data_IF_740566312873
#
_entry.id   IF_740566312873
#
_cell.length_a   1.000
_cell.length_b   1.000
_cell.length_c   1.000
_cell.angle_alpha   90.00
_cell.angle_beta   90.00
_cell.angle_gamma   90.00
#
_symmetry.space_group_name_H-M   'P 1'
#
loop_
_entity.id
_entity.type
_entity.pdbx_description
1 polymer ?
#
# COMPACT_ATOMS: atom_id res chain seq x y z
N UNK A 1 -8.96 -0.63 -19.88
CA UNK A 1 -7.78 0.18 -19.25
C UNK A 1 -7.41 -0.35 -18.31
N UNK A 2 -5.82 -0.89 -18.27
CA UNK A 2 -4.84 -1.26 -17.55
C UNK A 2 -4.84 -0.75 -16.10
N UNK A 3 -4.96 -0.94 -15.02
CA UNK A 3 -4.75 -0.40 -13.68
C UNK A 3 -4.18 -1.80 -12.91
N UNK A 4 -2.70 -1.55 -12.94
CA UNK A 4 -1.88 -1.93 -11.95
C UNK A 4 -2.28 -2.06 -10.47
N UNK A 5 -3.15 -2.95 -10.69
CA UNK A 5 -3.39 -3.83 -8.91
C UNK A 5 -1.88 -3.96 -8.12
N UNK A 6 -1.05 -4.70 -8.54
CA UNK A 6 0.32 -3.97 -7.79
C UNK A 6 0.37 -3.34 -6.97
N UNK A 7 0.63 -2.01 -7.59
CA UNK A 7 0.70 -0.75 -6.79
C UNK A 7 -0.04 -0.61 -5.43
N UNK A 8 -1.07 -1.37 -5.43
CA UNK A 8 -2.26 -1.42 -4.17
C UNK A 8 -1.64 -2.67 -3.34
N UNK A 9 -0.75 -3.66 -3.31
CA UNK A 9 -0.60 -4.80 -2.50
C UNK A 9 0.53 -4.30 -1.87
N UNK A 10 0.85 -5.45 -0.70
CA UNK A 10 1.95 -4.76 0.67
C UNK A 10 3.22 -4.90 -0.41
N UNK A 11 3.88 -5.18 0.18
CA UNK A 11 5.67 -4.83 -0.32
C UNK A 11 6.29 -6.75 0.28
N UNK A 12 7.15 -6.85 -0.71
CA UNK A 12 7.92 -8.44 -0.67
C UNK A 12 8.05 -8.87 1.16
N UNK A 13 8.44 -7.55 2.35
CA UNK A 13 8.79 -7.72 3.33
C UNK A 13 8.04 -7.79 4.54
N UNK A 14 6.59 -7.30 3.83
CA UNK A 14 5.51 -7.42 4.60
C UNK A 14 5.19 -8.59 5.09
N UNK A 15 4.65 -9.17 6.42
CA UNK A 15 5.21 -10.88 6.92
C UNK A 15 3.84 -11.13 6.42
N UNK A 16 2.23 -10.31 6.06
CA UNK A 16 1.16 -10.97 5.61
C UNK A 16 1.33 -11.76 3.85
N UNK A 17 2.52 -12.62 3.51
CA UNK A 17 2.27 -12.74 2.20
C UNK A 17 1.17 -12.58 1.30
N UNK A 18 0.18 -12.91 1.79
CA UNK A 18 -1.15 -12.99 1.19
C UNK A 18 -1.82 -11.33 0.54
N UNK A 19 -1.10 -10.80 1.10
CA UNK A 19 -1.08 -9.15 0.33
C UNK A 19 0.00 -8.83 -0.49
N UNK A 20 0.55 -9.43 -0.78
CA UNK A 20 1.50 -9.16 -1.39
C UNK A 20 1.37 -9.67 -3.60
N UNK A 21 0.17 -9.86 -3.11
CA UNK A 21 -0.34 -9.95 -4.70
C UNK A 21 -1.90 -9.79 -4.72
N UNK A 22 -2.27 -9.22 -6.34
CA UNK A 22 -3.76 -9.43 -6.29
C UNK A 22 -4.52 -10.57 -6.34
N UNK A 23 -5.86 -10.85 -5.84
CA UNK A 23 -6.34 -11.93 -5.99
C UNK A 23 -8.22 -11.52 -6.37
N UNK A 24 -8.44 -12.56 -6.40
CA UNK A 24 -10.08 -12.64 -7.52
C UNK A 24 -10.71 -13.36 -6.42
N UNK A 25 -12.05 -12.54 -5.89
CA UNK A 25 -13.09 -13.11 -5.42
C UNK A 25 -14.61 -12.28 -6.19
N UNK A 26 -15.35 -13.45 -6.26
CA UNK A 26 -17.04 -12.78 -6.89
C UNK A 26 -16.76 -12.38 -8.09
N UNK A 27 -16.25 -12.18 -8.95
CA UNK A 27 -16.21 -11.38 -10.19
C UNK A 27 -15.10 -10.27 -10.00
N UNK A 28 -14.31 -9.68 -8.40
CA UNK A 28 -13.92 -8.72 -8.70
C UNK A 28 -12.20 -9.66 -8.45
N UNK A 29 -11.55 -8.38 -8.76
CA UNK A 29 -9.81 -8.58 -8.62
C UNK A 29 -9.95 -7.31 -7.18
N UNK A 30 -9.20 -8.02 -6.46
CA UNK A 30 -8.86 -6.91 -5.07
C UNK A 30 -7.57 -6.86 -4.51
N UNK A 31 -7.23 -6.26 -4.60
CA UNK A 31 -5.50 -5.72 -4.00
C UNK A 31 -5.36 -4.76 -2.88
N UNK A 32 -4.23 -4.97 -1.53
CA UNK A 32 -4.30 -4.26 -0.63
C UNK A 32 -3.37 -4.12 -0.12
N UNK A 33 -2.69 -3.51 0.33
CA UNK A 33 -1.48 -3.45 1.52
C UNK A 33 -2.19 -2.85 3.40
N UNK A 34 -3.02 -3.29 3.68
CA UNK A 34 -3.88 -2.92 5.04
C UNK A 34 -4.40 -1.87 5.00
N UNK A 35 -3.79 -0.79 4.21
CA UNK A 35 -4.47 0.69 5.02
C UNK A 35 -5.42 0.99 3.76
N UNK A 36 -5.54 0.94 2.74
CA UNK A 36 -6.13 0.79 1.14
C UNK A 36 -6.69 -0.45 0.79
N UNK A 37 -7.64 -0.49 0.56
CA UNK A 37 -8.42 -1.82 -0.39
C UNK A 37 -8.94 -1.19 -2.16
N UNK A 38 -8.03 -1.91 -3.00
CA UNK A 38 -9.21 -1.77 -4.41
C UNK A 38 -9.49 -2.58 -5.19
N UNK A 39 -10.54 -2.64 -5.55
CA UNK A 39 -10.96 -3.39 -6.38
C UNK A 39 -11.36 -3.35 -7.62
N UNK A 40 -11.29 -4.20 -9.02
CA UNK A 40 -11.80 -3.72 -10.19
C UNK A 40 -12.62 -4.89 -10.69
N UNK A 41 -13.16 -4.46 -11.97
CA UNK A 41 -14.30 -5.85 -12.52
C UNK A 41 -13.02 -7.09 -12.57
N UNK A 42 -13.49 -8.16 -12.90
CA UNK A 42 -12.33 -9.44 -13.08
C UNK A 42 -13.04 -9.51 -14.73
N UNK A 43 -11.90 -9.17 -15.64
CA UNK A 43 -11.73 -9.08 -16.99
C UNK A 43 -11.83 -11.17 -17.35
N UNK A 44 -11.02 -11.62 -16.61
CA UNK A 44 -10.73 -13.48 -16.43
C UNK A 44 -9.51 -12.99 -16.44
N UNK A 45 -8.33 -12.15 -16.42
CA UNK A 45 -6.82 -12.78 -16.55
C UNK A 45 -6.29 -14.00 -15.82
N UNK A 46 -6.28 -14.83 -16.07
CA UNK A 46 -5.38 -16.57 -16.36
C UNK A 46 -4.84 -16.23 -14.98
N UNK A 47 -4.04 -15.41 -14.86
CA UNK A 47 -2.82 -15.34 -13.66
C UNK A 47 -2.38 -15.42 -12.63
N UNK A 48 -4.19 -14.52 -12.27
CA UNK A 48 -4.84 -13.66 -10.86
C UNK A 48 -5.10 -15.03 -9.74
N UNK A 49 -4.69 -15.42 -8.58
CA UNK A 49 -4.91 -16.50 -8.32
C UNK A 49 -6.37 -16.36 -7.40
N UNK A 50 -7.53 -17.11 -7.25
CA UNK A 50 -8.74 -17.40 -6.24
C UNK A 50 -8.33 -16.35 -5.07
N UNK A 51 -9.23 -16.36 -4.34
CA UNK A 51 -9.28 -15.98 -2.77
C UNK A 51 -8.40 -17.34 -1.91
N UNK A 52 -8.19 -16.95 -0.63
CA UNK A 52 -7.74 -17.64 -0.40
C UNK A 52 -8.53 -17.70 1.75
N UNK A 53 -8.72 -18.44 2.46
CA UNK A 53 -9.03 -18.50 3.83
C UNK A 53 -7.96 -17.40 4.53
N UNK A 54 -6.86 -16.78 3.84
CA UNK A 54 -5.93 -16.10 4.67
C UNK A 54 -6.41 -14.47 4.38
N UNK A 55 -6.85 -14.74 2.63
CA UNK A 55 -7.16 -12.69 2.48
C UNK A 55 -8.63 -12.42 3.32
N UNK A 56 -7.88 -10.96 3.82
CA UNK A 56 -9.71 -10.68 4.01
C UNK A 56 -11.07 -10.80 3.31
N UNK A 57 -12.07 -10.65 4.27
CA UNK A 57 -13.03 -10.47 3.64
C UNK A 57 -13.19 -9.48 2.81
N UNK A 58 -13.06 -8.57 2.39
CA UNK A 58 -12.86 -7.44 1.33
C UNK A 58 -14.20 -7.23 0.77
N UNK A 59 -15.10 -8.27 0.16
CA UNK A 59 -16.27 -7.94 -0.70
C UNK A 59 -17.52 -7.48 0.33
N UNK A 60 -17.06 -7.76 1.47
CA UNK A 60 -18.29 -7.77 3.19
C UNK A 60 -18.05 -5.93 3.05
N UNK A 61 -16.82 -6.15 3.22
CA UNK A 61 -15.95 -4.26 3.82
C UNK A 61 -16.71 -3.21 2.24
N UNK A 62 -16.75 -3.73 1.18
CA UNK A 62 -16.97 -2.85 0.02
C UNK A 62 -18.30 -2.97 0.27
N UNK A 63 -19.27 -4.06 0.45
CA UNK A 63 -20.82 -4.00 0.62
C UNK A 63 -21.35 -3.03 1.73
N UNK A 64 -20.40 -2.82 3.20
CA UNK A 64 -21.28 -2.55 4.24
C UNK A 64 -20.73 -0.90 4.15
N UNK A 65 -19.54 -0.25 3.27
CA UNK A 65 -18.82 0.69 3.16
C UNK A 65 -19.56 1.94 1.78
N UNK A 66 -19.68 0.87 1.05
CA UNK A 66 -19.88 1.31 -0.51
C UNK A 66 -21.41 0.85 -0.72
N UNK A 67 -22.03 -0.30 -0.76
CA UNK A 67 -23.54 -1.03 -1.20
C UNK A 67 -24.24 -0.16 -0.62
N UNK A 68 -24.58 -0.46 1.19
CA UNK A 68 -25.23 -0.26 2.16
C UNK A 68 -25.22 0.99 2.58
N UNK A 69 -23.83 1.86 2.17
CA UNK A 69 -23.49 3.25 2.70
C UNK A 69 -24.74 4.58 1.76
N UNK A 70 -25.81 5.21 2.74
CA UNK A 70 -26.15 6.32 1.94
C UNK A 70 -24.75 7.57 1.79
N UNK A 71 -23.89 7.68 1.20
CA UNK A 71 -23.07 8.56 0.90
C UNK A 71 -22.81 9.18 -0.41
N UNK A 72 -22.63 10.72 -0.59
CA UNK A 72 -22.42 11.45 -1.60
C UNK A 72 -21.33 11.61 -2.24
N UNK A 73 -20.78 10.89 -3.11
CA UNK A 73 -19.36 11.22 -4.02
C UNK A 73 -19.22 12.26 -4.66
N UNK A 74 -18.45 13.00 -3.88
CA UNK A 74 -17.72 14.43 -4.67
C UNK A 74 -16.79 14.41 -5.48
N UNK A 75 -16.44 15.03 -6.61
CA UNK A 75 -15.32 14.91 -7.18
C UNK A 75 -14.11 14.92 -6.40
N UNK A 76 -13.15 13.89 -6.33
CA UNK A 76 -11.40 14.05 -5.69
C UNK A 76 -11.10 15.42 -5.78
N UNK A 77 -11.04 15.90 -4.52
CA UNK A 77 -10.05 16.94 -5.21
C UNK A 77 -8.48 17.29 -5.17
N UNK A 78 -8.03 18.36 -6.04
CA UNK A 78 -6.71 18.58 -5.92
C UNK A 78 -5.53 17.80 -5.15
N UNK A 79 -4.91 16.74 -4.91
CA UNK A 79 -4.03 16.16 -4.16
C UNK A 79 -2.77 16.51 -4.41
N UNK A 80 -1.87 17.64 -4.07
CA UNK A 80 -0.67 18.05 -4.48
C UNK A 80 0.29 16.52 -4.39
N UNK A 81 1.36 16.78 -5.52
CA UNK A 81 1.98 15.42 -5.76
C UNK A 81 2.73 15.40 -4.49
N UNK A 82 3.23 14.41 -3.78
CA UNK A 82 4.03 14.04 -2.56
C UNK A 82 5.36 14.42 -3.37
N UNK A 83 6.06 14.28 -2.18
CA UNK A 83 7.63 14.01 -2.35
C UNK A 83 7.83 12.77 -2.70
N UNK A 84 9.21 12.78 -3.53
CA UNK A 84 9.43 11.42 -3.77
C UNK A 84 10.57 10.80 -3.11
N UNK A 85 10.28 9.65 -2.59
CA UNK A 85 11.65 9.20 -1.62
C UNK A 85 12.69 9.24 -1.98
N UNK A 86 13.66 9.81 -1.52
CA UNK A 86 14.70 10.07 -1.55
C UNK A 86 16.05 8.59 -1.55
N UNK A 87 15.76 7.65 -1.37
CA UNK A 87 16.12 6.31 -1.28
C UNK A 87 15.97 5.60 -2.40
N UNK A 88 14.83 5.77 -3.78
CA UNK A 88 14.61 5.40 -4.87
C UNK A 88 14.34 6.35 -6.02
N UNK A 89 14.51 7.55 -5.57
CA UNK A 89 14.48 9.00 -6.17
C UNK A 89 12.82 8.81 -6.99
N UNK A 90 11.80 8.43 -6.77
CA UNK A 90 10.60 8.10 -6.89
C UNK A 90 10.26 6.71 -7.69
N UNK A 91 11.43 6.18 -8.35
CA UNK A 91 11.40 4.77 -8.59
C UNK A 91 10.60 3.31 -7.47
N UNK A 92 10.09 3.42 -6.50
CA UNK A 92 9.55 2.50 -5.73
C UNK A 92 10.63 1.28 -5.77
N UNK A 93 11.86 1.36 -6.61
CA UNK A 93 12.33 0.05 -6.49
C UNK A 93 13.48 0.94 -6.69
N UNK A 94 14.95 -0.57 -5.99
CA UNK A 94 16.24 -0.01 -5.96
C UNK A 94 17.03 -1.08 -6.38
N UNK A 95 18.10 -0.76 -7.08
CA UNK A 95 19.08 -2.30 -7.31
C UNK A 95 19.96 -2.95 -6.24
N UNK A 96 19.29 -3.96 -5.85
CA UNK A 96 20.52 -4.62 -4.64
C UNK A 96 20.96 -5.85 -4.83
N UNK A 97 22.04 -6.71 -4.09
CA UNK A 97 22.26 -7.76 -4.39
C UNK A 97 22.47 -8.08 -2.77
N UNK A 98 21.54 -9.27 -2.96
CA UNK A 98 21.45 -10.24 -1.23
C UNK A 98 23.08 -10.07 -0.61
N UNK A 99 22.79 -9.67 0.54
CA UNK A 99 23.95 -10.04 1.91
C UNK A 99 24.33 -11.01 1.76
N UNK A 100 25.45 -11.40 1.86
CA UNK A 100 26.61 -12.41 2.24
C UNK A 100 26.99 -12.45 3.71
N UNK A 101 26.80 -11.66 4.06
CA UNK A 101 27.70 -11.53 5.35
C UNK A 101 26.05 -11.96 6.74
N UNK A 102 24.74 -12.24 6.10
CA UNK A 102 24.00 -11.94 7.36
C UNK A 102 22.95 -13.12 6.61
N UNK A 103 21.78 -13.38 7.63
CA UNK A 103 20.41 -13.95 7.40
C UNK A 103 19.26 -12.38 7.41
N UNK A 104 18.96 -12.01 6.53
CA UNK A 104 17.55 -11.09 6.98
C UNK A 104 18.31 -10.20 7.65
N UNK A 105 19.59 -9.90 7.66
CA UNK A 105 19.96 -8.20 7.93
C UNK A 105 20.54 -8.59 9.96
N UNK A 106 20.39 -9.91 10.11
CA UNK A 106 20.94 -10.01 11.60
C UNK A 106 22.07 -11.40 10.93
N UNK A 107 23.19 -11.37 12.03
CA UNK A 107 24.19 -12.69 12.21
C UNK A 107 24.15 -13.17 13.68
N UNK A 108 24.74 -14.25 13.51
CA UNK A 108 24.92 -14.66 15.42
C UNK A 108 26.34 -14.78 15.47
N UNK A 109 26.35 -14.31 16.93
CA UNK A 109 27.67 -14.99 17.06
C UNK A 109 28.39 -15.20 18.52
N UNK A 110 28.00 -16.57 18.95
CA UNK A 110 27.91 -17.29 20.35
C UNK A 110 26.47 -17.05 20.73
N UNK A 111 25.91 -16.63 21.63
CA UNK A 111 24.76 -16.91 21.98
C UNK A 111 24.15 -15.03 21.73
N UNK A 112 24.84 -14.68 21.05
CA UNK A 112 23.79 -13.03 20.80
C UNK A 112 23.27 -13.04 19.28
N UNK A 113 22.91 -12.68 18.82
CA UNK A 113 22.42 -12.12 17.60
C UNK A 113 22.42 -10.22 17.55
N UNK A 114 23.20 -10.20 16.22
CA UNK A 114 23.83 -8.74 16.29
C UNK A 114 22.93 -8.25 15.03
N UNK A 115 23.06 -7.11 14.31
CA UNK A 115 22.51 -6.57 13.04
C UNK A 115 23.91 -6.00 11.90
N UNK A 116 23.41 -6.96 11.29
CA UNK A 116 24.71 -6.80 10.12
C UNK A 116 24.87 -5.29 9.59
N UNK A 117 26.17 -5.10 9.73
CA UNK A 117 26.53 -3.92 9.27
C UNK A 117 26.46 -3.34 8.20
N UNK A 118 26.60 -4.26 7.19
CA UNK A 118 26.70 -4.16 5.46
C UNK A 118 25.51 -4.30 4.84
N UNK A 119 24.44 -4.67 5.35
CA UNK A 119 23.00 -3.97 5.02
C UNK A 119 22.04 -3.38 5.75
N UNK A 120 22.41 -2.49 6.79
CA UNK A 120 21.95 -1.71 7.70
C UNK A 120 21.73 -0.85 7.24
N UNK A 121 20.69 -0.19 6.94
CA UNK A 121 20.08 0.94 6.29
C UNK A 121 19.96 0.92 4.99
N UNK A 122 19.94 -0.26 4.35
CA UNK A 122 19.68 -0.58 2.65
C UNK A 122 18.84 -0.02 2.45
N UNK A 123 18.69 0.88 1.32
CA UNK A 123 17.06 1.00 0.53
C UNK A 123 16.10 -0.26 0.15
N UNK A 124 16.75 -1.39 0.01
CA UNK A 124 16.11 -2.18 -0.46
C UNK A 124 15.80 -3.18 1.18
N UNK A 125 16.09 -2.76 2.24
CA UNK A 125 15.76 -3.46 3.57
C UNK A 125 17.16 -4.45 3.79
N UNK A 126 16.22 -4.90 5.34
CA UNK A 126 17.47 -5.68 5.91
C UNK A 126 18.05 -7.48 4.96
N UNK A 127 18.88 -7.73 4.66
CA UNK A 127 19.29 -8.47 3.93
C UNK A 127 19.78 -8.56 2.76
N UNK A 128 19.42 -6.91 2.04
CA UNK A 128 20.26 -6.59 0.92
C UNK A 128 21.32 -5.35 1.46
N UNK A 129 21.67 -5.58 0.42
CA UNK A 129 22.89 -3.91 0.09
C UNK A 129 22.57 -3.86 -0.92
N UNK A 130 22.40 -2.29 -0.47
CA UNK A 130 22.83 -1.70 -2.12
C UNK A 130 23.73 -1.44 -2.95
N UNK A 131 22.62 -2.21 -4.43
CA UNK A 131 24.28 -2.30 -5.38
C UNK A 131 24.17 -1.20 -6.72
N UNK A 132 25.28 -1.08 -7.18
CA UNK A 132 24.78 0.18 -8.15
C UNK A 132 24.51 -0.64 -9.43
N UNK A 133 24.30 -0.21 -10.52
CA UNK A 133 23.53 -0.86 -11.65
C UNK A 133 24.53 -1.60 -12.29
N UNK A 134 25.58 -1.51 -12.40
CA UNK A 134 26.62 -2.13 -12.82
C UNK A 134 27.13 -3.88 -11.89
N UNK A 135 26.88 -4.13 -10.88
CA UNK A 135 27.34 -5.51 -11.09
C UNK A 135 25.93 -6.48 -11.60
N UNK A 136 26.31 -7.36 -12.20
CA UNK A 136 26.27 -8.29 -13.00
C UNK A 136 24.52 -9.24 -11.67
N UNK A 137 24.86 -9.23 -10.80
CA UNK A 137 23.99 -9.94 -9.70
C UNK A 137 22.99 -8.97 -9.17
N UNK A 138 22.58 -7.64 -9.54
CA UNK A 138 22.09 -7.12 -9.45
C UNK A 138 20.32 -7.59 -9.33
N UNK A 139 19.75 -7.07 -8.47
CA UNK A 139 18.38 -7.38 -8.52
C UNK A 139 17.70 -6.03 -8.19
N UNK A 140 16.53 -6.18 -9.39
CA UNK A 140 15.45 -4.95 -9.19
C UNK A 140 14.36 -5.46 -8.09
N UNK A 141 14.55 -4.79 -6.65
CA UNK A 141 13.83 -5.07 -5.26
C UNK A 141 13.25 -3.86 -4.91
N UNK A 142 11.86 -3.80 -4.19
CA UNK A 142 11.15 -3.17 -3.67
C UNK A 142 11.61 -2.37 -2.62
N UNK A 143 11.56 -0.37 -2.48
CA UNK A 143 12.06 -0.13 -1.91
C UNK A 143 11.33 -0.32 -0.48
N UNK A 144 12.22 -0.42 0.91
CA UNK A 144 11.61 -0.39 1.54
C UNK A 144 11.46 0.54 2.49
N UNK A 145 12.08 1.80 2.38
CA UNK A 145 11.56 3.13 2.82
C UNK A 145 10.74 3.59 2.44
N UNK A 146 9.97 3.52 1.37
CA UNK A 146 8.48 4.18 0.78
C UNK A 146 7.19 3.32 0.42
N UNK A 147 8.09 2.20 1.15
CA UNK A 147 6.75 1.28 0.79
C UNK A 147 6.53 0.75 -0.57
N UNK A 148 7.53 0.65 -1.24
CA UNK A 148 7.16 0.47 -2.81
C UNK A 148 6.42 1.75 -3.67
N UNK A 149 5.73 2.99 -3.18
CA UNK A 149 5.16 3.49 -3.55
C UNK A 149 5.66 4.92 -4.57
N UNK A 150 7.59 4.69 -3.61
CA UNK A 150 8.13 5.80 -4.27
C UNK A 150 7.94 7.19 -4.10
N UNK A 151 7.08 6.96 -3.16
CA UNK A 151 6.91 8.80 -2.56
C UNK A 151 7.49 8.48 -0.68
N UNK A 152 7.69 9.25 -0.21
CA UNK A 152 8.44 9.38 1.21
C UNK A 152 7.07 9.45 2.10
N UNK A 153 6.65 8.05 2.96
CA UNK A 153 5.30 7.86 3.69
C UNK A 153 5.48 8.86 5.01
N UNK A 154 6.58 9.02 5.47
CA UNK A 154 6.65 9.75 6.81
C UNK A 154 6.73 11.37 6.31
N UNK A 155 7.16 11.59 5.25
CA UNK A 155 7.45 13.33 4.96
C UNK A 155 6.29 14.00 4.43
N UNK A 156 5.16 13.37 3.99
CA UNK A 156 4.09 13.83 3.16
C UNK A 156 3.15 13.84 3.75
N UNK A 157 2.85 13.87 5.03
CA UNK A 157 1.80 13.85 6.23
C UNK A 157 0.37 13.07 5.99
N UNK A 158 -0.02 14.16 6.16
CA UNK A 158 -1.70 13.85 6.10
C UNK A 158 -2.51 14.54 5.15
N UNK A 159 -3.48 14.56 4.41
CA UNK A 159 -4.34 15.50 3.40
C UNK A 159 -6.41 15.46 4.30
N UNK A 160 -6.71 16.19 4.79
CA UNK A 160 -7.60 16.17 5.48
C UNK A 160 -8.90 16.55 4.14
N UNK A 161 -9.84 15.52 4.20
CA UNK A 161 -11.13 15.89 3.37
C UNK A 161 -12.27 15.49 4.09
N UNK A 162 -13.20 16.42 4.00
CA UNK A 162 -14.39 15.86 4.96
C UNK A 162 -14.22 15.76 6.46
N UNK A 163 -13.61 16.34 6.90
CA UNK A 163 -12.67 16.36 8.31
C UNK A 163 -11.91 15.48 8.79
N UNK A 164 -12.23 14.23 8.28
CA UNK A 164 -10.99 13.12 8.28
C UNK A 164 -9.30 13.44 7.54
N UNK A 165 -8.44 12.30 8.39
CA UNK A 165 -7.23 12.61 7.73
C UNK A 165 -6.66 11.27 6.86
N UNK A 166 -6.12 11.14 6.30
CA UNK A 166 -6.07 10.28 5.02
C UNK A 166 -4.34 10.65 4.92
N UNK A 167 -3.44 9.40 4.60
CA UNK A 167 -2.33 9.51 3.71
C UNK A 167 -2.02 10.07 2.74
N UNK A 168 -1.61 11.87 2.40
CA UNK A 168 -1.56 12.11 1.15
C UNK A 168 -0.77 11.23 0.56
N UNK A 169 0.07 10.10 0.91
CA UNK A 169 0.33 9.25 -0.71
C UNK A 169 -0.66 8.46 -1.16
N UNK A 170 -1.65 7.71 -0.19
CA UNK A 170 -2.68 6.99 -0.73
C UNK A 170 -3.34 7.74 -1.55
N UNK A 171 -3.85 8.83 -0.75
CA UNK A 171 -4.83 10.08 -1.81
C UNK A 171 -4.64 10.21 -3.16
N UNK A 172 -2.73 10.51 -2.99
CA UNK A 172 -2.11 10.17 -4.47
C UNK A 172 -2.39 9.52 -5.36
N UNK A 173 -2.15 8.23 -5.01
CA UNK A 173 -2.35 7.49 -5.89
C UNK A 173 -3.83 7.05 -6.17
N UNK A 174 -4.38 7.40 -5.20
CA UNK A 174 -6.16 6.63 -5.86
C UNK A 174 -6.44 7.66 -6.78
N UNK A 175 -6.03 9.22 -6.79
CA UNK A 175 -6.49 10.22 -7.43
C UNK A 175 -5.97 10.21 -9.21
N UNK A 176 -5.05 8.97 -9.32
CA UNK A 176 -4.65 9.13 -10.56
C UNK A 176 -5.28 7.44 -11.47
N UNK A 177 -6.87 7.42 -10.43
CA UNK A 177 -7.52 6.31 -11.10
C UNK A 177 -8.47 7.21 -12.03
N UNK A 178 -8.98 6.50 -12.99
CA UNK A 178 -10.48 7.79 -13.86
C UNK A 178 -10.96 7.62 -13.45
N UNK A 179 -11.52 9.28 -13.45
CA UNK A 179 -12.79 9.59 -12.87
C UNK A 179 -12.95 9.38 -11.19
N UNK A 180 -12.12 9.41 -10.63
CA UNK A 180 -11.92 9.19 -9.03
C UNK A 180 -13.05 10.20 -8.62
N UNK A 181 -13.66 9.70 -7.58
CA UNK A 181 -14.72 10.11 -6.92
C UNK A 181 -14.61 9.97 -5.43
N UNK A 182 -14.60 10.71 -4.37
CA UNK A 182 -14.58 10.52 -2.87
C UNK A 182 -15.83 10.87 -2.16
N UNK A 183 -16.20 9.66 -1.54
CA UNK A 183 -17.03 9.96 -0.51
C UNK A 183 -16.05 9.84 1.18
N UNK A 184 -16.04 10.87 1.73
CA UNK A 184 -15.04 11.14 3.08
C UNK A 184 -15.53 9.35 4.10
N UNK A 185 -14.70 9.04 4.92
CA UNK A 185 -15.47 8.41 5.88
C UNK A 185 -16.20 9.83 7.08
N UNK A 186 -16.74 9.18 8.22
CA UNK A 186 -17.09 10.27 9.05
C UNK A 186 -16.32 10.82 10.03
N UNK A 187 -15.77 12.55 10.36
CA UNK A 187 -14.80 12.47 11.06
C UNK A 187 -15.36 12.75 12.76
N UNK A 188 -16.61 12.06 12.94
CA UNK A 188 -17.74 12.60 13.90
C UNK A 188 -17.51 11.33 15.17
N UNK A 189 -16.47 10.77 14.71
CA UNK A 189 -16.03 9.40 15.63
C UNK A 189 -14.63 9.92 16.03
N UNK A 190 -13.72 10.27 16.02
CA UNK A 190 -12.27 10.64 16.01
C UNK A 190 -11.92 11.22 17.76
N UNK A 191 -12.81 12.03 17.68
CA UNK A 191 -12.79 13.26 18.86
C UNK A 191 -13.29 12.54 20.24
N UNK A 192 -14.18 11.46 20.12
CA UNK A 192 -14.85 11.07 21.74
C UNK A 192 -14.12 9.98 22.47
N UNK A 193 -13.17 9.26 22.04
CA UNK A 193 -12.56 8.29 22.72
C UNK A 193 -13.04 7.06 22.96
N UNK A 194 -14.07 6.62 22.87
CA UNK A 194 -15.20 5.71 22.96
C UNK A 194 -14.77 4.47 22.04
N UNK A 195 -13.64 4.23 21.38
CA UNK A 195 -13.11 2.90 20.55
C UNK A 195 -14.54 2.73 19.13
N UNK A 196 -14.93 4.05 18.88
CA UNK A 196 -15.79 3.97 17.56
C UNK A 196 -14.53 3.98 16.08
N UNK A 197 -15.19 2.60 15.65
CA UNK A 197 -14.54 2.49 14.56
C UNK A 197 -14.65 3.19 13.89
N UNK A 198 -13.04 3.87 13.28
CA UNK A 198 -13.10 4.78 12.29
C UNK A 198 -13.97 4.25 10.85
N UNK A 199 -15.00 5.11 9.97
CA UNK A 199 -15.13 4.51 9.37
C UNK A 199 -14.27 4.83 7.55
N UNK A 200 -13.94 3.95 6.63
CA UNK A 200 -13.01 4.31 5.70
C UNK A 200 -13.65 5.04 4.87
N UNK A 201 -12.95 6.37 4.31
CA UNK A 201 -13.34 6.68 3.25
C UNK A 201 -13.66 5.79 1.74
N UNK A 202 -14.55 5.89 1.21
CA UNK A 202 -15.67 4.66 -0.13
C UNK A 202 -15.01 6.32 -1.61
N UNK A 203 -14.34 4.97 -2.37
CA UNK A 203 -13.90 5.89 -3.76
C UNK A 203 -14.71 5.08 -4.80
N UNK A 204 -14.73 5.42 -5.80
CA UNK A 204 -15.67 5.34 -7.21
C UNK A 204 -14.18 5.48 -8.30
N UNK A 205 -14.48 5.33 -9.17
CA UNK A 205 -13.78 5.40 -10.53
C UNK A 205 -13.86 4.31 -11.48
N UNK A 206 -13.71 4.85 -12.82
CA UNK A 206 -13.67 4.01 -13.94
C UNK A 206 -13.40 2.67 -13.95
N UNK A 207 -14.16 1.55 -13.91
CA UNK A 207 -14.11 0.10 -13.59
C UNK A 207 -13.79 -0.53 -12.40
N UNK A 208 -14.07 0.77 -11.37
CA UNK A 208 -13.62 -0.18 -9.73
C UNK A 208 -13.82 0.95 -8.61
N UNK A 209 -13.50 0.37 -7.65
CA UNK A 209 -13.98 0.78 -6.34
C UNK A 209 -12.81 0.77 -5.45
N UNK A 210 -12.53 1.52 -4.57
CA UNK A 210 -11.84 1.61 -3.32
C UNK A 210 -12.06 2.25 -2.10
N UNK A 211 -11.60 1.08 -0.82
CA UNK A 211 -11.61 2.09 0.46
C UNK A 211 -10.16 2.46 1.00
N UNK A 212 -10.38 4.24 1.30
CA UNK A 212 -8.97 4.22 2.23
C UNK A 212 -9.26 4.46 3.58
N UNK A 213 -8.34 3.54 4.38
CA UNK A 213 -8.50 3.92 5.77
C UNK A 213 -8.10 5.31 6.45
N UNK A 214 -8.74 5.78 7.60
CA UNK A 214 -8.16 7.27 8.27
C UNK A 214 -7.08 6.84 8.75
N UNK A 215 -6.47 8.21 8.90
CA UNK A 215 -4.91 8.30 9.83
C UNK A 215 -5.81 8.21 11.09
N UNK A 216 -4.95 7.63 12.37
CA UNK A 216 -5.06 7.89 13.73
C UNK A 216 -4.22 8.46 14.18
N UNK A 217 -3.82 9.64 14.51
CA UNK A 217 -2.97 10.39 15.06
C UNK A 217 -2.71 10.18 16.34
#
# INVERSE_FOLDING_TARGET
MNIDLQRFCANENDPREYLRAPWRDGGWVYATNGHLVVRIRDDGAESIPARSSRHPNAAAMFRKHIEDRSCEFMVMPPITEPDKCTHCGGAGFVSAIKCEDCVDGEFTHGDYEYTCKNCCGSAAGPGWADAYEKYPSAQRVPCAHCDFMGYSLNRNGATNIGGALYSTVYLWALSLLPQCRICPGDAAYSCLGTGARETPAALIFDGGQALLMPRIE
#
